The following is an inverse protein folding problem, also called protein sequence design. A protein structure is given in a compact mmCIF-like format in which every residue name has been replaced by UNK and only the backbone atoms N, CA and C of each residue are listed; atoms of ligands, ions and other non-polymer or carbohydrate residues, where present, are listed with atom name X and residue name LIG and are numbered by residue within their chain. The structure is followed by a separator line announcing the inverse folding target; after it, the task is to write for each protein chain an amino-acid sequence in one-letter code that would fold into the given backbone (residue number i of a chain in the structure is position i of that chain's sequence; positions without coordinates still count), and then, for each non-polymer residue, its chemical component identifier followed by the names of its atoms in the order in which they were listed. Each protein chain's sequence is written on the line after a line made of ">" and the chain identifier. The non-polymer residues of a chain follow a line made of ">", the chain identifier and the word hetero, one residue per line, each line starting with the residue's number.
data_IF_316201472742
#
_entry.id   IF_316201472742
#
_cell.length_a   1.000
_cell.length_b   1.000
_cell.length_c   1.000
_cell.angle_alpha   90.00
_cell.angle_beta   90.00
_cell.angle_gamma   90.00
#
_symmetry.space_group_name_H-M   'P 1'
#
loop_
_entity.id
_entity.type
_entity.pdbx_description
1 polymer ?
#
# COMPACT_ATOMS: atom_id res chain seq x y z
N UNK A 1 -59.82 6.24 2.88
CA UNK A 1 -59.09 7.45 2.47
C UNK A 1 -57.61 6.52 2.26
N UNK A 2 -57.11 7.00 1.15
CA UNK A 2 -55.60 6.80 0.79
C UNK A 2 -54.77 8.11 0.86
N UNK A 3 -53.50 8.18 2.02
CA UNK A 3 -52.73 9.34 1.84
C UNK A 3 -52.40 9.18 0.75
N UNK A 4 -52.14 9.91 -0.26
CA UNK A 4 -50.67 10.57 -1.23
C UNK A 4 -49.85 10.16 -0.70
N UNK A 5 -48.67 9.68 -0.63
CA UNK A 5 -47.54 9.55 -0.51
C UNK A 5 -46.85 11.40 -1.07
N UNK A 6 -46.64 12.07 -0.21
CA UNK A 6 -46.14 13.65 -0.69
C UNK A 6 -44.99 13.12 -1.42
N UNK A 7 -45.01 13.62 -3.17
CA UNK A 7 -44.01 13.53 -3.28
C UNK A 7 -42.71 14.21 -2.77
N UNK A 8 -41.55 13.91 -2.38
CA UNK A 8 -40.79 14.77 -2.03
C UNK A 8 -39.96 15.45 -2.89
N UNK A 9 -39.98 16.77 -2.54
CA UNK A 9 -39.53 17.51 -3.56
C UNK A 9 -38.18 17.67 -4.14
N UNK A 10 -37.58 16.66 -5.55
CA UNK A 10 -36.45 16.76 -5.64
C UNK A 10 -35.68 17.59 -6.18
N UNK A 11 -34.47 18.13 -5.61
CA UNK A 11 -33.84 18.83 -5.55
C UNK A 11 -33.96 19.14 -7.31
N UNK A 12 -33.93 20.09 -7.79
CA UNK A 12 -34.17 20.74 -9.59
C UNK A 12 -32.39 20.63 -9.55
N UNK A 13 -32.25 19.63 -11.01
CA UNK A 13 -31.07 19.22 -11.84
C UNK A 13 -30.46 20.60 -11.83
N UNK A 14 -30.76 21.61 -11.51
CA UNK A 14 -30.06 22.50 -11.82
C UNK A 14 -29.29 23.25 -10.04
N UNK A 15 -30.31 23.20 -9.06
CA UNK A 15 -29.59 22.90 -7.55
C UNK A 15 -28.47 22.09 -7.36
N UNK A 16 -28.98 20.61 -7.96
CA UNK A 16 -27.66 19.49 -7.73
C UNK A 16 -26.55 19.69 -8.45
N UNK A 17 -26.47 20.93 -9.60
CA UNK A 17 -25.32 21.32 -10.25
C UNK A 17 -24.65 22.29 -9.47
N UNK A 18 -25.12 23.23 -8.68
CA UNK A 18 -24.81 24.44 -7.78
C UNK A 18 -23.89 23.37 -6.70
N UNK A 19 -24.83 22.68 -5.85
CA UNK A 19 -24.11 21.81 -4.80
C UNK A 19 -23.11 21.39 -4.99
N UNK A 20 -23.21 20.64 -6.41
CA UNK A 20 -21.81 19.77 -6.91
C UNK A 20 -20.48 20.73 -6.96
N UNK A 21 -21.01 21.92 -7.65
CA UNK A 21 -19.69 23.42 -8.23
C UNK A 21 -19.37 23.84 -6.39
N UNK A 22 -20.37 24.07 -5.77
CA UNK A 22 -19.65 24.24 -4.59
C UNK A 22 -18.86 23.67 -3.73
N UNK A 23 -19.26 22.23 -3.81
CA UNK A 23 -18.25 21.50 -2.92
C UNK A 23 -17.29 20.81 -3.84
N UNK A 24 -17.18 20.88 -5.54
CA UNK A 24 -15.61 20.88 -5.90
C UNK A 24 -14.97 22.47 -5.13
N UNK A 25 -15.62 23.15 -5.81
CA UNK A 25 -14.87 24.84 -5.44
C UNK A 25 -14.61 24.66 -3.92
N UNK A 26 -14.87 23.93 -2.97
CA UNK A 26 -14.93 24.33 -1.49
C UNK A 26 -13.71 23.06 -1.23
N UNK A 27 -12.85 22.31 -1.90
CA UNK A 27 -11.69 21.39 -2.29
C UNK A 27 -11.05 22.11 -3.19
N UNK A 28 -10.97 22.43 -4.08
CA UNK A 28 -9.70 22.98 -4.72
C UNK A 28 -9.75 25.06 -4.69
N UNK A 29 -10.08 25.19 -4.08
CA UNK A 29 -9.94 26.68 -4.24
C UNK A 29 -8.38 26.90 -3.30
N UNK A 30 -7.67 27.55 -3.72
CA UNK A 30 -6.11 27.23 -4.16
C UNK A 30 -5.26 27.92 -3.04
N UNK A 31 -5.86 28.84 -2.32
CA UNK A 31 -5.64 29.26 -0.82
C UNK A 31 -5.93 28.27 0.32
N UNK A 32 -7.02 27.55 0.52
CA UNK A 32 -7.03 26.67 1.15
C UNK A 32 -6.77 25.11 0.83
N UNK A 33 -6.52 25.08 0.04
CA UNK A 33 -5.64 23.72 -0.88
C UNK A 33 -4.29 24.00 -0.25
N UNK A 34 -3.31 24.99 -0.18
CA UNK A 34 -2.07 25.25 -0.24
C UNK A 34 -1.79 25.62 0.71
N UNK A 35 -2.98 25.95 1.87
CA UNK A 35 -2.47 25.93 3.59
C UNK A 35 -2.74 24.07 3.88
N UNK A 36 -3.69 23.51 3.46
CA UNK A 36 -3.90 21.95 4.08
C UNK A 36 -2.65 21.41 4.17
N UNK A 37 -1.97 21.68 2.22
CA UNK A 37 -0.46 20.92 2.22
C UNK A 37 0.25 21.04 3.01
N UNK A 38 0.53 22.84 3.21
CA UNK A 38 1.76 22.95 3.90
C UNK A 38 1.58 22.48 5.24
N UNK A 39 0.48 22.45 6.15
CA UNK A 39 0.16 22.40 7.21
C UNK A 39 0.53 20.46 7.45
N UNK A 40 0.10 19.54 5.99
CA UNK A 40 0.68 18.38 6.06
C UNK A 40 2.13 18.00 5.52
N UNK A 41 2.75 18.62 5.23
CA UNK A 41 4.19 18.43 4.64
C UNK A 41 5.21 17.92 5.69
N UNK A 42 5.23 18.67 7.14
CA UNK A 42 5.85 18.17 7.92
C UNK A 42 5.89 16.65 8.34
N UNK A 43 4.94 16.56 8.64
CA UNK A 43 3.87 15.06 8.92
C UNK A 43 4.44 13.96 7.51
N UNK A 44 3.81 14.70 6.41
CA UNK A 44 4.24 13.84 5.08
C UNK A 44 6.34 13.36 5.32
N UNK A 45 6.84 14.30 5.18
CA UNK A 45 8.21 13.89 5.27
C UNK A 45 8.58 13.19 6.01
N UNK A 46 8.02 13.27 7.67
CA UNK A 46 8.29 12.09 8.39
C UNK A 46 8.15 11.08 8.47
N UNK A 47 6.85 10.61 7.99
CA UNK A 47 6.26 9.18 7.05
C UNK A 47 7.17 8.67 5.94
N UNK A 48 7.68 9.82 5.26
CA UNK A 48 8.42 9.32 4.04
C UNK A 48 9.75 8.61 4.54
N UNK A 49 10.51 9.67 5.25
CA UNK A 49 11.74 9.01 6.12
C UNK A 49 11.37 7.92 6.88
N UNK A 50 10.68 7.52 7.47
CA UNK A 50 10.60 6.55 8.05
C UNK A 50 10.25 4.94 7.45
N UNK A 51 9.24 5.61 6.54
CA UNK A 51 8.55 4.42 5.31
C UNK A 51 10.19 4.14 4.29
N UNK A 52 11.03 5.28 3.87
CA UNK A 52 12.04 4.69 3.20
C UNK A 52 12.94 4.35 3.75
N UNK A 53 13.07 4.04 5.05
CA UNK A 53 14.56 3.31 5.70
C UNK A 53 14.00 2.23 5.53
N UNK A 54 12.87 1.44 5.91
CA UNK A 54 12.07 0.03 5.83
C UNK A 54 12.28 -0.53 4.46
N UNK A 55 11.65 0.44 3.28
CA UNK A 55 11.63 -0.02 1.92
C UNK A 55 12.79 -0.18 1.57
N UNK A 56 14.05 0.24 1.94
CA UNK A 56 15.47 0.25 1.26
C UNK A 56 16.03 -1.44 2.10
N UNK A 57 15.62 -1.28 3.40
CA UNK A 57 15.99 -2.24 4.33
C UNK A 57 14.87 -3.26 3.40
N UNK A 58 14.46 -3.68 2.82
CA UNK A 58 13.22 -4.73 2.16
C UNK A 58 14.01 -4.71 1.02
N UNK A 59 13.92 -4.04 -0.13
CA UNK A 59 14.86 -4.24 -1.22
C UNK A 59 16.25 -4.32 -1.51
N UNK A 60 16.87 -4.05 -0.50
CA UNK A 60 18.43 -5.15 -0.08
C UNK A 60 18.29 -5.92 0.11
N UNK A 61 17.12 -6.93 1.48
CA UNK A 61 17.33 -8.04 1.48
C UNK A 61 16.87 -8.84 0.13
N UNK A 62 15.80 -8.48 -0.34
CA UNK A 62 15.84 -9.10 -1.67
C UNK A 62 16.75 -9.00 -2.81
N UNK A 63 17.32 -8.16 -2.78
CA UNK A 63 18.39 -7.91 -3.30
C UNK A 63 19.52 -8.32 -3.24
N UNK A 64 19.94 -9.05 -2.10
CA UNK A 64 20.82 -10.14 -1.55
C UNK A 64 20.83 -11.69 -2.02
N UNK A 65 19.33 -11.81 -2.03
CA UNK A 65 18.76 -13.67 -2.68
C UNK A 65 18.95 -13.57 -3.83
N UNK A 66 18.58 -12.42 -4.74
CA UNK A 66 18.30 -12.84 -6.26
C UNK A 66 19.86 -12.39 -7.11
N UNK A 67 20.54 -12.00 -5.74
CA UNK A 67 22.24 -11.68 -7.13
C UNK A 67 22.70 -12.78 -6.37
N UNK A 68 22.11 -13.79 -5.39
CA UNK A 68 23.24 -14.77 -5.21
C UNK A 68 22.77 -16.00 -6.10
N UNK A 69 21.37 -16.18 -6.40
CA UNK A 69 20.42 -16.48 -7.25
C UNK A 69 21.01 -16.15 -8.79
N UNK A 70 21.46 -15.47 -9.07
CA UNK A 70 21.78 -15.18 -10.39
C UNK A 70 20.53 -14.98 -11.11
N UNK A 71 19.51 -14.57 -10.38
CA UNK A 71 18.15 -13.43 -11.59
C UNK A 71 18.31 -12.69 -12.34
N UNK A 72 17.97 -13.01 -13.57
CA UNK A 72 18.22 -12.12 -15.02
C UNK A 72 18.04 -10.27 -14.62
N UNK A 73 18.39 -9.93 -15.13
CA UNK A 73 17.68 -8.31 -14.67
C UNK A 73 16.53 -7.90 -15.00
N UNK A 74 15.88 -8.64 -15.99
CA UNK A 74 14.84 -8.11 -16.30
C UNK A 74 13.42 -8.94 -15.36
N UNK A 75 14.02 -9.62 -14.76
CA UNK A 75 13.14 -10.02 -13.85
C UNK A 75 13.00 -9.69 -12.20
N UNK A 76 14.12 -8.86 -12.32
CA UNK A 76 14.22 -8.83 -10.79
C UNK A 76 13.40 -7.47 -10.19
N UNK A 77 12.56 -6.56 -11.12
CA UNK A 77 11.29 -6.02 -10.34
C UNK A 77 10.58 -6.41 -10.05
N UNK A 78 9.78 -7.83 -10.18
CA UNK A 78 9.28 -8.93 -9.21
C UNK A 78 9.56 -9.33 -8.43
N UNK A 79 10.29 -9.63 -8.09
CA UNK A 79 11.35 -10.34 -7.07
C UNK A 79 11.22 -9.52 -5.52
N UNK A 80 11.19 -7.83 -6.25
CA UNK A 80 11.60 -6.83 -5.70
C UNK A 80 10.01 -6.57 -4.95
N UNK A 81 9.12 -6.24 -6.15
CA UNK A 81 7.67 -6.22 -5.65
C UNK A 81 7.23 -7.75 -4.95
N UNK A 82 7.30 -8.65 -4.91
CA UNK A 82 6.82 -9.66 -4.30
C UNK A 82 7.43 -9.50 -2.69
N UNK A 83 8.56 -9.47 -2.32
CA UNK A 83 9.58 -8.59 -1.26
C UNK A 83 8.60 -7.32 -0.34
N UNK A 84 8.49 -6.73 -1.26
CA UNK A 84 7.50 -5.16 -0.88
C UNK A 84 6.49 -5.60 -0.01
N UNK A 85 5.63 -6.96 -0.95
CA UNK A 85 3.82 -7.56 -0.48
C UNK A 85 4.39 -8.38 1.02
N UNK A 86 5.31 -9.16 1.14
CA UNK A 86 5.81 -10.15 1.75
C UNK A 86 5.92 -8.80 3.07
N UNK A 87 6.58 -7.88 3.42
CA UNK A 87 6.44 -6.67 3.70
C UNK A 87 5.32 -6.53 4.19
N UNK A 88 4.43 -5.72 3.50
CA UNK A 88 3.01 -5.24 3.72
C UNK A 88 2.42 -6.05 4.47
N UNK A 89 2.28 -7.72 4.55
CA UNK A 89 1.47 -8.15 5.34
C UNK A 89 2.14 -8.85 6.60
N UNK A 90 3.64 -8.73 6.48
CA UNK A 90 4.35 -8.60 8.00
C UNK A 90 4.42 -7.81 9.00
N UNK A 91 4.13 -7.14 8.12
CA UNK A 91 3.41 -5.17 8.99
C UNK A 91 1.78 -5.29 9.94
N UNK A 92 1.13 -5.83 8.93
CA UNK A 92 -0.13 -5.51 9.22
C UNK A 92 -0.95 -6.63 10.24
N UNK A 93 -0.37 -8.59 10.32
CA UNK A 93 -0.52 -9.71 10.68
C UNK A 93 0.46 -9.77 11.61
N UNK A 94 -0.76 -10.51 12.55
CA UNK A 94 0.42 -11.39 13.85
C UNK A 94 0.62 -12.63 13.48
N UNK A 95 1.22 -13.48 14.10
CA UNK A 95 1.76 -14.44 13.55
C UNK A 95 0.76 -15.71 12.79
N UNK A 96 -0.16 -16.00 13.44
CA UNK A 96 -0.88 -16.97 12.75
C UNK A 96 -1.63 -16.46 11.60
N UNK A 97 -2.32 -15.79 11.69
CA UNK A 97 -3.11 -14.42 10.24
C UNK A 97 -1.81 -14.30 9.21
N UNK A 98 -0.39 -13.91 9.68
CA UNK A 98 0.46 -14.11 8.62
C UNK A 98 0.97 -15.17 7.99
N UNK A 99 1.20 -16.27 8.55
CA UNK A 99 1.50 -17.53 7.67
C UNK A 99 0.46 -17.72 6.29
N UNK A 100 -0.68 -17.19 7.21
CA UNK A 100 -1.73 -17.63 6.22
C UNK A 100 -1.77 -16.90 4.60
N UNK A 101 -1.32 -15.25 4.99
CA UNK A 101 -1.31 -14.46 4.42
C UNK A 101 -0.42 -14.83 3.18
N UNK A 102 0.86 -15.08 4.08
CA UNK A 102 2.30 -15.07 3.18
C UNK A 102 1.78 -16.21 2.26
N UNK A 103 1.42 -17.46 2.98
CA UNK A 103 0.76 -18.21 1.57
C UNK A 103 0.24 -17.69 0.56
N UNK A 104 -0.30 -17.54 0.60
CA UNK A 104 -1.50 -16.82 -0.40
C UNK A 104 -0.94 -15.54 -1.15
N UNK A 105 0.10 -15.06 -0.67
CA UNK A 105 0.99 -14.09 -1.42
C UNK A 105 2.14 -15.32 -2.13
N UNK A 106 2.38 -15.85 -2.01
CA UNK A 106 3.24 -17.26 -2.73
C UNK A 106 2.76 -18.05 -3.80
N UNK A 107 1.19 -18.11 -3.56
CA UNK A 107 0.29 -18.83 -4.35
C UNK A 107 0.57 -18.19 -5.70
N UNK A 108 0.01 -16.92 -5.41
CA UNK A 108 -0.44 -15.94 -6.48
C UNK A 108 1.46 -15.37 -7.14
N UNK A 109 2.53 -15.17 -6.56
CA UNK A 109 3.30 -15.27 -7.38
C UNK A 109 3.93 -16.57 -8.22
N UNK A 110 3.74 -17.44 -7.71
CA UNK A 110 3.73 -19.10 -8.38
C UNK A 110 3.03 -19.07 -9.74
N UNK A 111 1.70 -18.56 -9.64
CA UNK A 111 0.95 -18.54 -10.42
C UNK A 111 1.21 -17.91 -11.84
N UNK A 112 2.46 -16.99 -11.17
CA UNK A 112 2.79 -16.05 -12.50
C UNK A 112 3.81 -16.01 -13.14
N UNK A 113 4.29 -17.79 -12.37
CA UNK A 113 5.26 -18.00 -13.49
C UNK A 113 7.35 -18.13 -12.22
N UNK A 114 6.88 -17.07 -11.21
CA UNK A 114 7.98 -17.43 -10.50
C UNK A 114 8.31 -18.64 -9.57
N UNK A 115 9.75 -19.41 -9.41
CA UNK A 115 9.91 -20.36 -8.85
C UNK A 115 9.88 -20.05 -7.13
N UNK A 116 9.27 -21.04 -6.82
CA UNK A 116 8.69 -21.15 -5.29
C UNK A 116 10.06 -21.19 -4.79
N UNK A 117 11.26 -21.79 -5.28
CA UNK A 117 12.35 -21.78 -4.26
C UNK A 117 12.74 -20.68 -4.48
N UNK A 118 13.00 -19.44 -5.06
CA UNK A 118 13.33 -18.22 -4.91
C UNK A 118 12.55 -17.29 -3.78
N UNK A 119 10.82 -17.36 -3.99
CA UNK A 119 9.88 -16.62 -3.51
C UNK A 119 10.40 -16.69 -1.91
N UNK A 120 10.45 -18.29 -1.51
CA UNK A 120 10.59 -19.15 -0.03
C UNK A 120 11.81 -18.30 0.30
N UNK A 121 13.12 -18.35 -0.14
CA UNK A 121 14.35 -17.59 0.24
C UNK A 121 14.13 -15.84 0.37
N UNK A 122 13.46 -15.24 -0.58
CA UNK A 122 12.95 -13.62 -0.58
C UNK A 122 12.51 -13.62 0.79
N UNK A 123 11.50 -14.44 1.09
CA UNK A 123 10.22 -14.12 2.61
C UNK A 123 10.85 -14.18 3.25
N UNK A 124 12.31 -15.87 3.66
CA UNK A 124 12.77 -16.07 4.50
C UNK A 124 14.26 -14.80 5.17
N UNK A 125 14.67 -13.95 3.84
CA UNK A 125 15.48 -13.23 4.31
C UNK A 125 14.99 -11.90 5.03
N UNK A 126 13.75 -11.62 4.26
CA UNK A 126 12.88 -10.52 4.43
C UNK A 126 12.43 -10.16 5.84
N UNK A 127 11.70 -11.45 6.20
CA UNK A 127 11.62 -12.10 7.83
C UNK A 127 12.49 -11.77 8.61
N UNK A 128 13.42 -12.37 8.68
CA UNK A 128 15.33 -12.47 9.20
C UNK A 128 15.87 -10.94 8.97
N UNK A 129 15.60 -10.43 8.31
CA UNK A 129 16.01 -8.82 8.08
C UNK A 129 15.53 -7.65 8.77
N UNK A 130 13.60 -8.12 9.04
CA UNK A 130 13.40 -7.15 10.15
C UNK A 130 13.18 -7.39 11.17
N UNK A 131 13.13 -8.42 11.98
CA UNK A 131 13.48 -9.10 12.89
C UNK A 131 14.71 -8.58 13.55
N UNK A 132 15.66 -8.69 12.83
CA UNK A 132 16.94 -8.38 13.26
C UNK A 132 17.01 -6.48 13.65
N UNK A 133 16.46 -6.05 12.43
CA UNK A 133 16.79 -4.57 12.96
C UNK A 133 15.52 -3.98 14.10
N UNK A 134 14.36 -4.70 14.02
CA UNK A 134 13.51 -4.63 14.75
C UNK A 134 12.08 -3.38 14.98
N UNK A 135 12.00 -3.86 13.50
CA UNK A 135 11.22 -2.80 12.83
C UNK A 135 10.15 -3.13 13.58
N UNK A 136 9.19 -2.13 13.39
CA UNK A 136 7.71 -2.04 14.65
C UNK A 136 6.89 -2.31 13.42
N UNK A 137 6.34 -3.31 14.13
CA UNK A 137 4.85 -3.41 13.30
C UNK A 137 3.57 -2.84 13.47
N UNK A 138 2.85 -2.21 13.02
CA UNK A 138 1.82 -1.22 13.32
C UNK A 138 0.65 -1.60 13.39
#
# INVERSE_FOLDING_TARGET
>A
MKKKREHWPGISPEEKARKAVAKYLAKTEPGRVKSIIDDMKPGMLEKYRKSAVVQRLVDSATGRVIDKVGVPTAFRVYYLAFGREVYGRWRRFGARALTNELALVRIKWINRGFSLSILDRVETEIIATLEKEKVPKE
#
